data_IF_134780977941
#
_entry.id   IF_134780977941
#
_cell.length_a   1.000
_cell.length_b   1.000
_cell.length_c   1.000
_cell.angle_alpha   90.00
_cell.angle_beta   90.00
_cell.angle_gamma   90.00
#
_symmetry.space_group_name_H-M   'P 1'
#
loop_
_entity.id
_entity.type
_entity.pdbx_description
1 polymer ?
#
# COMPACT_ATOMS: atom_id res chain seq x y z
N UNK A 1 22.61 -29.85 -17.28
CA UNK A 1 22.54 -28.59 -18.22
C UNK A 1 23.15 -27.17 -17.64
N UNK A 2 24.51 -27.31 -18.13
CA UNK A 2 25.03 -25.74 -17.84
C UNK A 2 24.25 -25.06 -18.18
N UNK A 3 24.10 -23.46 -17.02
CA UNK A 3 22.73 -22.34 -17.49
C UNK A 3 23.92 -21.50 -18.64
N UNK A 4 23.36 -21.76 -20.04
CA UNK A 4 24.12 -21.24 -21.12
C UNK A 4 24.53 -19.66 -21.33
N UNK A 5 23.63 -18.69 -20.14
CA UNK A 5 24.38 -17.57 -20.04
C UNK A 5 25.85 -17.04 -18.99
N UNK A 6 25.65 -18.07 -18.15
CA UNK A 6 26.57 -18.41 -17.18
C UNK A 6 28.14 -19.09 -18.03
N UNK A 7 28.03 -19.98 -19.01
CA UNK A 7 28.51 -20.78 -19.86
C UNK A 7 29.40 -19.71 -20.56
N UNK A 8 28.30 -18.27 -21.22
CA UNK A 8 28.72 -17.25 -22.31
C UNK A 8 29.79 -16.07 -20.87
N UNK A 9 29.36 -16.37 -19.58
CA UNK A 9 30.00 -15.55 -18.69
C UNK A 9 31.65 -15.96 -18.56
N UNK A 10 31.67 -16.92 -18.11
CA UNK A 10 32.65 -18.09 -18.19
C UNK A 10 33.71 -17.55 -19.37
N UNK A 11 33.06 -17.60 -20.69
CA UNK A 11 33.77 -17.74 -21.86
C UNK A 11 34.17 -16.33 -22.35
N UNK A 12 33.46 -15.25 -21.82
CA UNK A 12 33.98 -13.74 -21.68
C UNK A 12 35.36 -13.90 -20.69
N UNK A 13 35.12 -14.10 -19.58
CA UNK A 13 36.28 -13.99 -18.76
C UNK A 13 37.60 -14.55 -19.12
N UNK A 14 37.16 -15.72 -20.03
CA UNK A 14 38.41 -16.80 -20.82
C UNK A 14 39.49 -16.27 -21.68
N UNK A 15 38.56 -15.42 -22.26
CA UNK A 15 38.89 -15.01 -23.73
C UNK A 15 39.80 -13.79 -23.09
N UNK A 16 39.57 -12.82 -21.83
CA UNK A 16 40.43 -11.69 -21.63
C UNK A 16 41.45 -12.56 -20.85
N UNK A 17 41.97 -13.48 -20.43
CA UNK A 17 42.96 -14.41 -19.34
C UNK A 17 43.77 -14.99 -20.10
N UNK A 18 44.64 -14.77 -19.65
CA UNK A 18 46.02 -15.40 -19.77
C UNK A 18 45.84 -17.08 -20.18
N UNK A 19 45.10 -17.45 -18.98
CA UNK A 19 45.07 -19.20 -18.63
C UNK A 19 43.70 -19.43 -18.01
N UNK A 20 43.32 -20.57 -17.63
CA UNK A 20 41.80 -20.34 -17.57
C UNK A 20 41.93 -20.47 -15.78
N UNK A 21 43.12 -21.15 -15.25
CA UNK A 21 43.26 -20.43 -14.01
C UNK A 21 43.16 -18.99 -13.34
N UNK A 22 43.61 -18.26 -14.26
CA UNK A 22 43.41 -16.81 -13.91
C UNK A 22 42.26 -16.30 -14.08
N UNK A 23 41.22 -16.56 -15.66
CA UNK A 23 40.08 -16.89 -15.58
C UNK A 23 39.09 -17.36 -14.33
N UNK A 24 39.29 -18.27 -13.81
CA UNK A 24 38.54 -19.14 -12.63
C UNK A 24 38.87 -18.51 -11.45
N UNK A 25 40.10 -17.70 -11.38
CA UNK A 25 40.29 -16.61 -9.97
C UNK A 25 39.33 -15.48 -10.15
N UNK A 26 39.07 -14.99 -11.43
CA UNK A 26 38.61 -13.55 -11.53
C UNK A 26 36.83 -13.94 -11.27
N UNK A 27 36.59 -15.28 -11.74
CA UNK A 27 35.05 -15.60 -11.24
C UNK A 27 34.72 -15.97 -10.40
N UNK A 28 35.88 -16.41 -9.46
CA UNK A 28 35.42 -17.44 -7.93
C UNK A 28 35.48 -18.39 -8.37
N UNK A 29 35.48 -19.30 -9.15
CA UNK A 29 35.42 -21.07 -9.64
C UNK A 29 36.51 -21.67 -9.31
N UNK A 30 36.41 -23.35 -9.82
CA UNK A 30 37.14 -23.97 -10.07
C UNK A 30 37.82 -23.81 -11.45
N UNK A 31 39.62 -23.87 -11.85
CA UNK A 31 39.72 -24.00 -13.25
C UNK A 31 38.81 -25.04 -13.89
N UNK A 32 38.67 -26.35 -13.69
CA UNK A 32 37.72 -27.44 -14.05
C UNK A 32 36.59 -27.09 -14.34
N UNK A 33 36.11 -26.14 -13.62
CA UNK A 33 34.44 -25.34 -14.27
C UNK A 33 34.68 -24.67 -15.37
N UNK A 34 35.71 -24.07 -15.39
CA UNK A 34 36.08 -23.24 -16.59
C UNK A 34 36.58 -24.13 -17.46
N UNK A 35 37.54 -25.16 -17.47
CA UNK A 35 37.66 -25.90 -18.58
C UNK A 35 36.11 -26.81 -18.87
N UNK A 36 35.59 -27.20 -18.34
CA UNK A 36 34.15 -27.88 -18.67
C UNK A 36 33.36 -26.89 -19.58
N UNK A 37 33.31 -25.79 -19.02
CA UNK A 37 32.27 -24.79 -19.45
C UNK A 37 32.79 -24.45 -20.83
N UNK A 38 33.80 -24.31 -21.23
CA UNK A 38 34.59 -23.34 -22.83
C UNK A 38 34.82 -25.48 -23.37
N UNK A 39 34.70 -26.21 -23.08
CA UNK A 39 34.69 -27.91 -23.53
C UNK A 39 33.12 -27.84 -24.33
N UNK A 40 32.25 -27.52 -22.98
CA UNK A 40 30.52 -28.12 -23.46
C UNK A 40 30.15 -27.09 -24.85
N UNK A 41 30.63 -25.14 -24.63
CA UNK A 41 30.83 -24.11 -25.50
C UNK A 41 31.15 -24.80 -26.89
N UNK A 42 32.15 -25.03 -27.04
CA UNK A 42 33.18 -25.96 -28.31
C UNK A 42 32.24 -27.08 -28.83
N UNK A 43 31.46 -27.79 -28.08
CA UNK A 43 30.73 -28.98 -28.23
C UNK A 43 29.34 -28.24 -28.98
N UNK A 44 28.99 -27.75 -28.17
CA UNK A 44 27.69 -26.90 -28.55
C UNK A 44 27.41 -26.13 -30.02
N UNK A 45 28.91 -25.83 -30.63
CA UNK A 45 28.89 -25.10 -31.32
C UNK A 45 29.48 -25.69 -32.64
N UNK A 46 29.81 -26.73 -32.07
CA UNK A 46 31.02 -27.33 -33.34
C UNK A 46 31.94 -26.60 -33.62
N UNK A 47 32.51 -25.82 -32.95
CA UNK A 47 33.80 -24.99 -33.19
C UNK A 47 34.94 -24.86 -32.61
N UNK A 48 36.21 -25.00 -32.05
CA UNK A 48 36.86 -24.52 -31.65
C UNK A 48 37.09 -23.19 -31.32
N UNK A 49 37.22 -22.79 -30.10
CA UNK A 49 37.45 -21.60 -29.41
C UNK A 49 38.59 -21.34 -28.87
N UNK A 50 39.62 -22.14 -28.28
CA UNK A 50 40.64 -22.12 -27.84
C UNK A 50 42.02 -23.16 -28.29
N UNK A 51 43.30 -22.46 -28.84
CA UNK A 51 44.19 -23.46 -28.91
C UNK A 51 44.49 -23.46 -27.59
N UNK A 52 44.93 -24.98 -27.43
CA UNK A 52 45.55 -25.66 -25.79
C UNK A 52 47.28 -25.52 -25.67
N UNK A 53 47.83 -25.02 -25.37
CA UNK A 53 49.01 -25.59 -24.93
C UNK A 53 49.10 -26.09 -23.66
N UNK A 54 50.49 -26.56 -23.24
CA UNK A 54 50.30 -26.33 -21.55
C UNK A 54 50.65 -25.54 -20.34
N UNK A 55 50.96 -24.52 -21.65
CA UNK A 55 51.55 -23.26 -20.30
C UNK A 55 50.68 -22.01 -21.17
N UNK A 56 49.92 -21.84 -21.95
CA UNK A 56 49.46 -20.68 -22.73
C UNK A 56 48.22 -21.32 -23.37
N UNK A 57 47.14 -20.64 -23.37
CA UNK A 57 45.93 -20.50 -23.76
C UNK A 57 45.77 -19.40 -25.14
N UNK A 58 45.51 -19.67 -26.45
CA UNK A 58 45.19 -18.65 -27.51
C UNK A 58 43.75 -18.80 -28.17
N UNK A 59 43.25 -17.91 -27.87
CA UNK A 59 41.31 -17.81 -28.32
C UNK A 59 42.11 -17.68 -30.28
N UNK A 60 40.88 -18.47 -30.46
CA UNK A 60 41.19 -18.69 -32.37
C UNK A 60 39.98 -17.26 -32.78
N UNK A 61 40.45 -17.25 -34.21
CA UNK A 61 39.39 -16.54 -34.95
C UNK A 61 38.08 -16.39 -34.67
N UNK A 62 37.83 -17.94 -34.54
CA UNK A 62 36.22 -17.64 -34.33
C UNK A 62 35.71 -17.61 -32.91
N UNK A 63 36.40 -18.04 -31.97
CA UNK A 63 37.02 -17.38 -30.83
C UNK A 63 36.64 -16.04 -30.54
N UNK A 64 37.80 -15.13 -31.02
CA UNK A 64 37.63 -13.45 -30.80
C UNK A 64 35.96 -13.20 -31.68
N UNK A 65 35.62 -13.23 -32.63
CA UNK A 65 34.02 -13.27 -32.93
C UNK A 65 33.35 -13.44 -31.98
N UNK A 66 33.22 -14.80 -31.54
CA UNK A 66 31.89 -14.95 -30.50
C UNK A 66 32.31 -13.90 -29.47
N UNK A 67 33.61 -14.16 -29.08
CA UNK A 67 33.79 -13.24 -27.88
C UNK A 67 33.41 -11.85 -27.43
N UNK A 68 33.16 -11.27 -28.59
CA UNK A 68 32.76 -10.17 -29.41
C UNK A 68 31.23 -9.56 -29.30
N UNK A 69 30.62 -11.37 -29.19
CA UNK A 69 28.85 -10.97 -29.66
C UNK A 69 28.58 -11.88 -28.38
N UNK A 70 29.13 -12.53 -27.49
CA UNK A 70 28.71 -12.50 -26.08
C UNK A 70 29.21 -11.21 -25.10
N UNK A 71 30.13 -11.14 -25.25
CA UNK A 71 30.12 -9.50 -24.55
C UNK A 71 29.28 -8.51 -24.29
N UNK A 72 28.60 -8.42 -26.21
CA UNK A 72 27.54 -7.74 -25.97
C UNK A 72 26.01 -8.17 -25.57
N UNK A 73 25.89 -9.63 -25.80
CA UNK A 73 24.95 -9.93 -25.20
C UNK A 73 24.22 -10.17 -23.37
N UNK A 74 25.95 -10.77 -22.85
CA UNK A 74 25.83 -10.56 -21.94
C UNK A 74 25.30 -9.59 -21.43
N UNK A 75 25.86 -8.00 -21.23
CA UNK A 75 25.87 -6.95 -21.09
C UNK A 75 24.94 -6.46 -21.50
N UNK A 76 24.20 -6.74 -22.18
CA UNK A 76 22.86 -6.15 -22.50
C UNK A 76 21.53 -6.65 -21.39
N UNK A 77 21.93 -8.20 -21.01
CA UNK A 77 21.22 -8.93 -20.22
C UNK A 77 21.30 -8.05 -18.73
N UNK A 78 22.82 -8.32 -18.18
CA UNK A 78 23.19 -7.76 -16.82
C UNK A 78 22.76 -6.23 -17.03
N UNK A 79 22.53 -5.10 -17.93
CA UNK A 79 21.92 -4.19 -17.91
C UNK A 79 20.47 -4.09 -17.45
N UNK A 80 19.70 -5.22 -18.09
CA UNK A 80 18.09 -5.37 -17.45
C UNK A 80 18.40 -5.24 -16.09
N UNK A 81 19.31 -5.68 -15.10
CA UNK A 81 19.55 -6.05 -13.59
C UNK A 81 19.63 -4.77 -13.46
N UNK A 82 20.39 -3.72 -13.93
CA UNK A 82 21.13 -2.65 -13.40
C UNK A 82 20.25 -1.54 -13.43
N UNK A 83 19.68 -1.23 -12.34
CA UNK A 83 18.97 0.18 -11.95
C UNK A 83 19.72 1.53 -11.96
N UNK A 84 19.55 2.29 -13.34
CA UNK A 84 20.26 3.20 -13.85
C UNK A 84 19.42 4.58 -12.99
N UNK A 85 20.34 5.64 -12.70
CA UNK A 85 19.87 6.85 -11.76
C UNK A 85 18.66 7.24 -12.95
N UNK A 86 18.65 6.62 -14.12
CA UNK A 86 17.51 7.38 -15.04
C UNK A 86 16.13 7.07 -14.37
N UNK A 87 16.47 5.27 -14.18
CA UNK A 87 15.57 4.54 -13.89
C UNK A 87 14.54 4.96 -12.43
N UNK A 88 15.54 5.25 -11.43
CA UNK A 88 15.39 5.82 -10.23
C UNK A 88 14.04 7.41 -10.50
N UNK A 89 14.63 8.03 -11.59
CA UNK A 89 13.76 9.19 -11.87
C UNK A 89 12.48 8.71 -12.29
N UNK A 90 12.79 7.81 -13.21
CA UNK A 90 11.24 7.46 -14.04
C UNK A 90 10.15 6.75 -12.79
N UNK A 91 11.34 5.83 -11.78
CA UNK A 91 10.30 5.11 -10.50
C UNK A 91 9.21 6.69 -9.94
N UNK A 92 9.83 7.94 -9.74
CA UNK A 92 8.86 8.78 -8.85
C UNK A 92 8.19 9.57 -10.22
N UNK A 93 7.64 8.71 -11.20
CA UNK A 93 7.06 9.04 -12.10
C UNK A 93 5.44 7.83 -12.26
N UNK A 94 4.74 8.38 -12.47
CA UNK A 94 3.25 7.55 -13.10
C UNK A 94 2.70 7.59 -12.01
N UNK A 95 1.38 6.81 -12.02
CA UNK A 95 0.41 6.63 -11.59
C UNK A 95 0.47 5.66 -10.04
N UNK A 96 0.00 6.17 -9.01
CA UNK A 96 -0.11 5.39 -7.74
C UNK A 96 -2.20 5.52 -7.36
N UNK A 97 -2.17 4.29 -7.01
CA UNK A 97 -4.25 4.32 -6.82
C UNK A 97 -4.00 3.57 -5.48
N UNK A 98 -4.93 4.66 -5.02
CA UNK A 98 -4.96 4.59 -3.25
C UNK A 98 -6.32 4.57 -3.04
N UNK A 99 -6.97 3.43 -2.13
CA UNK A 99 -8.19 3.68 -1.85
C UNK A 99 -8.27 4.23 -0.34
N UNK A 100 -9.68 4.48 -0.19
CA UNK A 100 -9.60 4.78 1.02
C UNK A 100 -11.70 5.52 1.45
N UNK A 101 -11.96 5.29 2.61
CA UNK A 101 -13.41 5.53 2.93
C UNK A 101 -13.88 6.97 2.50
N UNK A 102 -14.71 6.75 1.89
CA UNK A 102 -15.74 8.26 1.23
C UNK A 102 -15.66 9.65 1.77
N UNK A 103 -15.95 9.43 3.49
CA UNK A 103 -16.21 10.80 4.10
C UNK A 103 -14.48 11.40 4.64
N UNK A 104 -13.59 9.68 4.87
CA UNK A 104 -11.97 10.05 5.48
C UNK A 104 -11.45 10.83 3.91
N UNK A 105 -11.59 10.27 2.88
CA UNK A 105 -10.92 10.47 1.81
C UNK A 105 -11.30 12.20 1.63
N UNK A 106 -12.67 12.78 1.43
CA UNK A 106 -12.91 13.87 1.16
C UNK A 106 -12.29 15.24 2.62
N UNK A 107 -12.29 14.85 3.70
CA UNK A 107 -12.17 15.60 4.89
C UNK A 107 -10.66 15.66 4.92
N UNK A 108 -9.69 14.54 5.18
CA UNK A 108 -8.49 14.33 5.25
C UNK A 108 -7.14 14.32 4.32
N UNK A 109 -8.23 13.16 3.32
CA UNK A 109 -6.89 12.24 2.60
C UNK A 109 -6.21 13.46 1.04
N UNK A 110 -8.05 13.88 0.53
CA UNK A 110 -7.75 14.87 -0.70
C UNK A 110 -7.10 15.79 -0.31
N UNK A 111 -7.38 17.01 0.47
CA UNK A 111 -6.70 18.12 1.11
C UNK A 111 -5.21 17.92 1.70
N UNK A 112 -4.81 16.76 1.56
CA UNK A 112 -3.43 16.21 2.34
C UNK A 112 -2.73 16.13 0.80
N UNK A 113 -3.34 15.59 0.07
CA UNK A 113 -2.60 15.07 -1.71
C UNK A 113 -2.22 16.50 -2.43
N UNK A 114 -2.86 17.65 -1.59
CA UNK A 114 -2.78 19.14 -2.51
C UNK A 114 -1.40 19.41 -2.62
N UNK A 115 -0.75 19.27 -1.08
CA UNK A 115 0.95 19.73 -0.58
C UNK A 115 1.35 18.49 -1.54
N UNK A 116 1.36 17.61 -1.55
CA UNK A 116 1.97 16.06 -2.30
C UNK A 116 2.16 16.54 -3.33
N UNK A 117 1.29 16.51 -4.50
CA UNK A 117 0.96 16.78 -5.74
C UNK A 117 1.69 17.91 -6.25
N UNK A 118 2.14 19.25 -5.50
CA UNK A 118 2.95 20.32 -5.11
C UNK A 118 4.38 19.80 -5.18
N UNK A 119 4.42 18.89 -4.16
CA UNK A 119 6.14 18.09 -4.36
C UNK A 119 6.59 17.35 -4.93
N UNK A 120 5.81 16.57 -5.67
CA UNK A 120 5.64 15.49 -6.53
C UNK A 120 4.85 15.55 -8.01
N UNK A 121 5.17 16.05 -9.01
CA UNK A 121 4.23 17.13 -10.09
C UNK A 121 3.96 15.69 -11.17
N UNK A 122 4.92 14.49 -11.23
CA UNK A 122 5.15 13.63 -11.93
C UNK A 122 4.51 12.74 -11.21
N UNK A 123 4.00 12.71 -10.21
CA UNK A 123 2.96 11.67 -9.35
C UNK A 123 1.49 11.51 -9.64
N UNK A 124 0.90 10.96 -10.11
CA UNK A 124 -0.49 11.52 -10.89
C UNK A 124 -0.93 10.01 -9.45
N UNK A 125 -1.99 10.43 -8.41
CA UNK A 125 -2.41 9.85 -7.62
C UNK A 125 -3.85 9.56 -7.60
N UNK A 126 -4.33 8.29 -8.25
CA UNK A 126 -5.87 8.04 -8.67
C UNK A 126 -6.48 7.45 -7.11
N UNK A 127 -7.31 8.65 -6.36
CA UNK A 127 -7.79 8.28 -5.30
C UNK A 127 -9.30 7.65 -5.28
N UNK A 128 -9.23 6.39 -5.26
CA UNK A 128 -10.84 5.21 -5.02
C UNK A 128 -11.44 5.89 -3.55
N UNK A 129 -12.57 6.62 -3.65
CA UNK A 129 -13.45 6.50 -2.80
C UNK A 129 -14.56 5.62 -2.62
N UNK A 130 -14.56 4.25 -1.72
CA UNK A 130 -15.47 3.98 -0.96
C UNK A 130 -15.13 2.74 -0.22
N UNK A 131 -16.17 2.94 0.55
CA UNK A 131 -16.58 2.27 1.63
C UNK A 131 -16.98 0.62 1.67
N UNK A 132 -16.94 0.22 0.46
CA UNK A 132 -16.49 -1.09 0.18
C UNK A 132 -15.24 -1.82 0.79
N UNK A 133 -15.41 -3.04 1.53
CA UNK A 133 -14.32 -3.78 1.74
C UNK A 133 -14.12 -4.81 0.66
N UNK A 134 -13.53 -4.16 -0.45
CA UNK A 134 -12.79 -4.55 -1.48
C UNK A 134 -11.55 -5.04 -1.35
N UNK A 135 -10.75 -6.51 -1.90
CA UNK A 135 -9.53 -6.92 -1.75
C UNK A 135 -8.63 -6.07 -2.61
N UNK A 136 -7.70 -5.25 -1.72
CA UNK A 136 -6.85 -4.49 -2.37
C UNK A 136 -5.76 -4.86 -3.32
N UNK A 137 -5.50 -5.72 -3.13
CA UNK A 137 -4.79 -7.18 -4.03
C UNK A 137 -5.61 -7.56 -5.64
N UNK A 138 -7.15 -7.72 -5.64
CA UNK A 138 -8.04 -8.05 -6.77
C UNK A 138 -8.03 -6.41 -7.50
N UNK A 139 -8.04 -5.67 -6.60
CA UNK A 139 -8.58 -4.13 -7.33
C UNK A 139 -7.07 -3.59 -7.61
N UNK A 140 -6.04 -3.98 -7.87
CA UNK A 140 -4.96 -3.32 -8.00
C UNK A 140 -4.97 -1.84 -7.41
N UNK A 141 -5.14 -2.03 -5.87
CA UNK A 141 -4.61 -0.86 -5.39
C UNK A 141 -3.36 -0.77 -4.62
N UNK A 142 -2.39 0.25 -5.06
CA UNK A 142 -1.40 0.31 -4.33
C UNK A 142 -0.71 0.93 -2.79
N UNK A 143 -2.00 1.03 -2.49
CA UNK A 143 -2.30 1.96 -0.95
C UNK A 143 -3.66 2.14 -0.95
N UNK A 144 -3.97 1.99 -0.04
CA UNK A 144 -5.21 1.96 1.50
C UNK A 144 -5.46 2.75 2.71
N UNK A 145 -6.40 3.20 3.24
CA UNK A 145 -6.29 3.80 4.43
C UNK A 145 -8.09 3.43 4.78
N UNK A 146 -8.09 2.61 5.72
CA UNK A 146 -9.05 2.00 6.02
C UNK A 146 -9.02 1.61 7.72
N UNK A 147 -10.68 2.00 8.44
CA UNK A 147 -10.79 1.71 9.84
C UNK A 147 -10.82 0.25 10.23
N UNK A 148 -10.34 -0.35 11.20
CA UNK A 148 -10.27 -1.38 11.81
C UNK A 148 -9.59 -2.34 11.57
N UNK A 149 -9.16 -3.65 11.38
CA UNK A 149 -8.16 -4.95 11.83
C UNK A 149 -7.67 -5.08 10.16
N UNK A 150 -6.13 -5.19 10.28
CA UNK A 150 -5.66 -5.60 8.82
C UNK A 150 -4.47 -6.64 9.69
N UNK A 151 -5.12 -8.15 9.46
CA UNK A 151 -4.83 -9.17 9.93
C UNK A 151 -3.97 -9.99 9.53
N UNK A 152 -3.11 -9.18 8.23
CA UNK A 152 -2.67 -10.40 7.06
C UNK A 152 -0.99 -10.06 6.64
N UNK A 153 0.13 -10.81 6.77
CA UNK A 153 0.90 -10.92 6.35
C UNK A 153 1.26 -10.09 5.10
N UNK A 154 0.26 -10.09 4.39
CA UNK A 154 0.57 -10.03 2.84
C UNK A 154 0.68 -8.75 2.72
N UNK A 155 0.22 -7.59 4.11
CA UNK A 155 0.55 -5.98 3.79
C UNK A 155 1.03 -6.03 5.09
N UNK A 156 2.16 -4.64 3.99
CA UNK A 156 2.38 -3.81 5.49
C UNK A 156 2.08 -2.58 5.60
N UNK A 157 1.69 -2.68 7.20
CA UNK A 157 0.67 -1.75 7.24
C UNK A 157 1.20 -0.60 8.64
N UNK A 158 0.61 0.38 8.86
CA UNK A 158 1.37 1.57 9.99
C UNK A 158 -0.19 2.15 10.43
N UNK A 159 -0.42 1.75 11.95
CA UNK A 159 -1.47 3.05 12.53
C UNK A 159 -1.32 4.41 12.25
N UNK A 160 -2.04 4.84 11.82
CA UNK A 160 -2.24 6.33 11.84
C UNK A 160 -2.62 6.87 13.01
N UNK A 161 -3.99 6.59 13.53
CA UNK A 161 -4.60 7.16 14.61
C UNK A 161 -5.28 6.25 15.57
N UNK A 162 -5.88 6.71 16.74
CA UNK A 162 -7.05 5.84 17.34
C UNK A 162 -8.00 6.83 17.29
N UNK A 163 -8.89 6.70 16.75
CA UNK A 163 -10.70 6.83 16.62
C UNK A 163 -11.35 6.24 17.74
N UNK A 164 -12.25 7.36 18.70
CA UNK A 164 -12.94 7.14 19.03
C UNK A 164 -14.44 7.71 18.77
N UNK A 165 -15.29 6.89 18.96
CA UNK A 165 -16.98 7.57 18.74
C UNK A 165 -17.99 7.96 19.55
N UNK A 166 -18.77 8.49 19.14
CA UNK A 166 -19.02 9.80 20.53
C UNK A 166 -20.72 9.97 20.10
N UNK A 167 -21.75 9.71 20.50
CA UNK A 167 -23.12 9.50 20.53
C UNK A 167 -23.79 11.30 20.49
N UNK A 168 -24.22 11.79 19.58
CA UNK A 168 -24.54 13.35 19.52
C UNK A 168 -25.69 13.56 18.56
N UNK A 169 -26.41 14.49 19.40
CA UNK A 169 -27.35 15.61 18.89
C UNK A 169 -27.23 16.90 18.89
N UNK A 170 -28.17 17.53 18.05
CA UNK A 170 -28.35 19.06 18.52
C UNK A 170 -28.79 19.58 19.36
N UNK A 171 -28.50 20.61 19.92
CA UNK A 171 -29.23 21.56 21.27
C UNK A 171 -30.54 21.28 21.12
N UNK A 172 -31.33 21.70 19.87
CA UNK A 172 -32.75 22.20 19.29
C UNK A 172 -33.01 20.67 19.35
N UNK A 173 -32.67 19.66 19.12
CA UNK A 173 -33.57 18.17 19.11
C UNK A 173 -33.32 17.73 21.01
N UNK A 174 -32.52 18.37 21.15
CA UNK A 174 -32.33 17.86 23.01
C UNK A 174 -33.95 18.70 23.92
N UNK A 175 -33.75 19.53 23.15
CA UNK A 175 -34.81 21.04 23.90
C UNK A 175 -36.23 20.17 23.49
N UNK A 176 -36.20 19.78 22.15
CA UNK A 176 -37.44 19.11 21.92
C UNK A 176 -38.04 17.60 22.61
N UNK A 177 -37.23 17.00 22.30
CA UNK A 177 -37.48 15.64 22.54
C UNK A 177 -36.35 14.69 24.00
N UNK A 178 -36.23 15.55 24.62
CA UNK A 178 -35.32 15.81 25.63
C UNK A 178 -33.85 14.79 25.61
N UNK A 179 -33.19 14.65 26.48
CA UNK A 179 -31.63 13.84 26.77
C UNK A 179 -31.32 12.55 26.91
N UNK A 180 -31.12 11.79 26.00
CA UNK A 180 -31.28 9.75 26.56
C UNK A 180 -30.06 9.51 27.28
N UNK A 181 -30.29 9.53 28.43
CA UNK A 181 -29.54 9.23 29.60
C UNK A 181 -28.59 7.70 29.32
N UNK A 182 -29.11 6.37 28.95
CA UNK A 182 -28.78 5.07 28.92
C UNK A 182 -29.29 4.43 27.88
N UNK A 183 -28.04 3.57 27.78
CA UNK A 183 -28.08 3.13 25.96
C UNK A 183 -29.84 2.44 25.79
N UNK A 184 -29.88 1.64 26.88
CA UNK A 184 -31.76 0.81 26.79
C UNK A 184 -32.93 1.54 26.10
N UNK A 185 -32.45 3.69 26.85
CA UNK A 185 -33.69 4.12 26.55
C UNK A 185 -33.58 4.54 24.82
N UNK A 186 -32.34 4.48 24.29
CA UNK A 186 -32.04 5.24 22.84
C UNK A 186 -33.58 5.12 22.02
N UNK A 187 -33.96 3.63 21.80
CA UNK A 187 -35.14 3.13 20.75
C UNK A 187 -36.60 4.21 21.10
N UNK A 188 -36.43 5.18 22.19
CA UNK A 188 -37.64 5.88 22.63
C UNK A 188 -37.32 7.51 22.01
N UNK A 189 -36.17 7.88 21.57
CA UNK A 189 -36.00 9.28 20.47
C UNK A 189 -35.54 8.75 19.31
N UNK A 190 -35.52 9.95 18.51
CA UNK A 190 -35.55 10.32 17.63
C UNK A 190 -34.30 9.78 16.86
N UNK A 191 -33.65 8.53 16.17
CA UNK A 191 -32.31 8.06 15.41
C UNK A 191 -31.93 7.92 14.03
N UNK A 192 -30.93 8.18 13.91
CA UNK A 192 -29.70 7.87 12.55
C UNK A 192 -29.40 6.52 12.76
N UNK A 193 -29.17 5.67 11.40
CA UNK A 193 -28.67 4.62 11.32
C UNK A 193 -28.01 4.77 10.19
N UNK A 194 -26.65 4.11 9.73
CA UNK A 194 -25.88 3.78 8.83
C UNK A 194 -26.42 1.94 8.62
N UNK A 195 -26.58 2.37 7.11
CA UNK A 195 -27.09 0.69 7.06
C UNK A 195 -25.64 0.17 5.89
N UNK A 196 -25.01 -1.73 6.33
CA UNK A 196 -24.15 -1.58 5.30
C UNK A 196 -25.26 -2.58 4.08
N UNK A 197 -25.20 -1.88 2.81
CA UNK A 197 -25.93 -2.77 1.81
C UNK A 197 -25.18 -4.02 1.53
N UNK A 198 -24.54 -4.27 1.80
CA UNK A 198 -24.26 -5.94 1.64
C UNK A 198 -25.02 -7.12 2.29
N UNK A 199 -25.26 -6.30 3.73
CA UNK A 199 -25.00 -7.06 4.62
C UNK A 199 -27.25 -6.67 4.79
N UNK A 200 -27.56 -5.39 4.51
CA UNK A 200 -28.90 -4.99 4.29
C UNK A 200 -29.17 -4.59 6.20
N UNK A 201 -28.03 -4.68 7.05
CA UNK A 201 -27.87 -4.62 8.89
C UNK A 201 -27.83 -3.17 8.86
N UNK A 202 -28.09 -2.48 9.64
CA UNK A 202 -27.78 -1.46 10.77
C UNK A 202 -26.55 -1.28 11.35
N UNK A 203 -25.31 -0.74 10.68
CA UNK A 203 -24.48 -0.63 11.92
C UNK A 203 -24.90 -0.60 13.31
N UNK A 204 -24.31 -1.15 14.21
CA UNK A 204 -24.69 -1.03 15.58
C UNK A 204 -23.62 0.17 16.13
N UNK A 205 -24.41 0.65 17.18
CA UNK A 205 -22.95 2.00 18.40
C UNK A 205 -22.46 0.73 19.10
N UNK A 206 -21.59 1.07 18.94
CA UNK A 206 -20.61 0.20 20.14
C UNK A 206 -20.13 0.89 21.45
N UNK A 207 -19.95 0.47 22.44
CA UNK A 207 -19.79 0.71 23.37
C UNK A 207 -18.80 -0.25 24.15
N UNK A 208 -18.07 0.09 25.07
CA UNK A 208 -16.93 -0.35 26.05
C UNK A 208 -17.91 -1.69 26.66
N UNK A 209 -17.30 -2.94 27.14
CA UNK A 209 -17.76 -3.98 27.97
C UNK A 209 -18.40 -4.53 26.75
N UNK A 210 -18.43 -4.45 25.47
CA UNK A 210 -18.68 -5.46 24.38
C UNK A 210 -20.19 -4.84 24.79
N UNK A 211 -21.05 -3.64 25.40
CA UNK A 211 -22.17 -3.46 24.54
C UNK A 211 -21.99 -2.82 23.45
N UNK A 212 -23.35 -3.47 22.68
CA UNK A 212 -24.09 -2.77 21.53
C UNK A 212 -25.31 -2.62 20.98
N UNK A 213 -25.99 -1.34 20.50
CA UNK A 213 -27.48 -0.93 20.60
C UNK A 213 -27.34 -0.48 18.88
N UNK A 214 -28.32 -1.39 18.59
CA UNK A 214 -29.06 -0.48 16.98
C UNK A 214 -30.04 -0.26 16.66
N UNK A 215 -30.31 0.88 16.78
CA UNK A 215 -31.58 1.49 16.28
C UNK A 215 -32.27 0.19 15.58
N UNK A 216 -33.47 0.14 16.11
CA UNK A 216 -34.64 -0.30 16.20
C UNK A 216 -35.61 -0.14 14.50
N UNK A 217 -35.93 1.38 15.42
CA UNK A 217 -36.78 2.43 14.07
C UNK A 217 -36.41 3.66 14.21
N UNK A 218 -35.32 3.85 13.30
CA UNK A 218 -34.07 4.70 13.03
C UNK A 218 -35.42 6.07 11.98
N UNK A 219 -35.26 7.14 12.49
CA UNK A 219 -35.88 8.35 11.71
C UNK A 219 -34.89 8.65 9.94
N UNK A 220 -34.17 8.13 10.12
CA UNK A 220 -33.24 8.10 8.99
C UNK A 220 -32.50 7.73 8.66
N UNK A 221 -32.05 6.82 8.03
CA UNK A 221 -30.83 5.73 6.98
C UNK A 221 -30.54 5.92 6.03
N UNK A 222 -29.35 5.61 5.83
CA UNK A 222 -28.52 5.85 4.82
C UNK A 222 -27.29 4.81 5.07
N UNK A 223 -26.50 4.50 3.77
CA UNK A 223 -25.10 4.04 4.00
C UNK A 223 -24.01 5.02 3.52
N UNK A 224 -24.31 6.20 3.46
CA UNK A 224 -23.22 7.50 3.51
C UNK A 224 -23.40 8.23 4.78
N UNK A 225 -21.91 7.86 5.30
CA UNK A 225 -21.70 8.96 6.35
C UNK A 225 -21.45 9.93 7.04
N UNK A 226 -21.45 10.59 5.50
CA UNK A 226 -21.23 12.10 5.82
C UNK A 226 -22.92 12.64 5.38
N UNK A 227 -23.96 11.61 4.37
CA UNK A 227 -25.03 11.98 4.96
C UNK A 227 -25.97 11.60 6.24
N UNK A 228 -25.42 10.86 6.76
CA UNK A 228 -25.93 10.99 8.37
C UNK A 228 -25.66 11.70 9.05
N UNK A 229 -24.15 12.22 8.87
CA UNK A 229 -24.02 13.43 9.90
C UNK A 229 -24.71 14.60 9.55
N UNK A 230 -24.72 14.81 8.46
CA UNK A 230 -25.40 16.22 7.79
C UNK A 230 -26.83 16.04 8.69
N UNK A 231 -27.86 14.88 8.69
CA UNK A 231 -28.82 14.63 8.94
C UNK A 231 -28.80 14.77 10.61
N UNK A 232 -27.62 14.40 11.66
CA UNK A 232 -28.19 14.80 12.63
C UNK A 232 -27.38 15.75 12.71
N UNK A 233 -26.74 17.16 12.26
CA UNK A 233 -26.84 18.54 12.02
C UNK A 233 -27.61 19.26 11.91
N UNK A 234 -28.66 18.89 10.82
CA UNK A 234 -30.24 18.93 10.74
C UNK A 234 -30.96 19.00 11.78
N UNK A 235 -31.13 18.14 12.86
CA UNK A 235 -31.70 17.57 13.90
C UNK A 235 -32.68 16.37 13.79
N UNK A 236 -32.45 15.98 12.48
CA UNK A 236 -33.58 14.69 12.11
C UNK A 236 -33.39 13.53 13.39
N UNK A 237 -32.01 13.24 13.84
CA UNK A 237 -32.23 12.02 14.82
C UNK A 237 -30.45 12.32 15.54
N UNK A 238 -30.71 11.47 17.10
CA UNK A 238 -29.18 11.22 17.36
C UNK A 238 -28.52 10.53 16.36
N UNK A 239 -27.37 10.58 16.78
CA UNK A 239 -26.41 9.91 15.80
C UNK A 239 -25.01 9.32 16.35
N UNK A 240 -24.60 8.13 16.38
CA UNK A 240 -22.84 8.36 16.46
C UNK A 240 -21.75 7.81 15.77
N UNK A 241 -21.06 8.83 15.79
CA UNK A 241 -20.58 9.45 14.91
C UNK A 241 -18.43 9.40 15.16
N UNK A 242 -17.97 9.24 14.41
CA UNK A 242 -15.96 8.95 14.68
C UNK A 242 -15.74 10.45 15.11
N UNK A 243 -15.12 10.60 15.54
CA UNK A 243 -14.08 12.12 16.71
C UNK A 243 -14.14 12.93 15.65
N UNK A 244 -13.11 12.42 14.85
CA UNK A 244 -12.75 13.08 13.67
C UNK A 244 -13.96 14.31 12.77
N UNK A 245 -14.83 13.74 12.44
CA UNK A 245 -16.74 14.31 12.13
C UNK A 245 -16.86 15.64 13.27
N UNK A 246 -17.23 14.72 13.79
CA UNK A 246 -17.99 15.76 15.44
C UNK A 246 -17.32 16.40 16.56
N UNK A 247 -16.31 16.17 16.38
CA UNK A 247 -15.35 17.00 17.37
C UNK A 247 -15.05 18.91 17.67
N UNK A 248 -15.17 19.04 16.32
CA UNK A 248 -15.17 20.50 16.02
C UNK A 248 -16.84 21.33 16.47
N UNK A 249 -17.83 20.51 15.98
CA UNK A 249 -19.03 20.56 16.19
C UNK A 249 -18.99 20.41 17.84
N UNK A 250 -18.72 19.91 18.39
CA UNK A 250 -18.71 19.33 19.82
C UNK A 250 -18.22 20.70 20.61
N UNK A 251 -17.19 21.10 20.44
CA UNK A 251 -16.31 22.39 20.57
C UNK A 251 -16.84 23.78 20.40
N UNK A 252 -17.30 23.77 18.96
CA UNK A 252 -18.65 25.13 18.84
C UNK A 252 -19.76 24.94 19.69
N UNK A 253 -20.60 23.86 20.09
CA UNK A 253 -21.67 24.04 20.83
C UNK A 253 -22.86 23.80 19.99
N UNK A 254 -22.55 23.35 18.74
CA UNK A 254 -23.51 22.92 17.48
C UNK A 254 -24.20 21.52 17.73
N UNK A 255 -23.35 20.60 18.71
CA UNK A 255 -23.46 19.37 18.80
C UNK A 255 -23.58 18.96 20.48
N UNK A 256 -24.28 18.38 20.76
CA UNK A 256 -23.96 17.65 22.38
C UNK A 256 -23.84 16.63 22.66
N UNK A 257 -22.78 16.25 23.23
CA UNK A 257 -22.72 14.74 23.59
C UNK A 257 -23.64 13.82 24.33
N UNK A 258 -24.33 12.77 24.26
CA UNK A 258 -25.19 11.93 25.10
C UNK A 258 -24.89 10.93 25.68
N UNK A 259 -25.26 10.43 26.70
CA UNK A 259 -24.28 9.00 26.60
C UNK A 259 -22.99 9.04 27.40
N UNK A 260 -22.51 10.21 27.96
CA UNK A 260 -21.16 10.86 28.56
C UNK A 260 -20.59 9.55 29.30
N UNK A 261 -21.10 8.86 29.96
CA UNK A 261 -20.77 7.73 30.73
C UNK A 261 -20.46 6.63 29.83
N UNK A 262 -20.72 6.41 28.59
CA UNK A 262 -20.71 5.35 27.78
C UNK A 262 -19.05 5.60 27.13
N UNK A 263 -18.08 5.03 27.16
CA UNK A 263 -17.31 4.87 26.01
C UNK A 263 -17.41 3.88 25.28
N UNK A 264 -16.80 4.46 23.77
CA UNK A 264 -16.97 3.92 22.71
C UNK A 264 -15.45 2.82 22.80
N UNK A 265 -15.07 1.60 21.69
CA UNK A 265 -14.08 1.23 21.86
C UNK A 265 -13.32 1.96 20.73
N UNK A 266 -12.15 1.87 21.03
CA UNK A 266 -10.90 2.62 20.08
C UNK A 266 -10.64 1.93 18.83
N UNK A 267 -10.96 2.61 17.62
CA UNK A 267 -11.35 2.64 16.69
C UNK A 267 -9.71 2.98 16.00
N UNK A 268 -8.68 1.71 14.84
CA UNK A 268 -7.84 2.73 14.86
C UNK A 268 -7.78 2.51 13.41
N UNK A 269 -7.26 3.58 13.09
CA UNK A 269 -6.94 4.06 11.44
C UNK A 269 -5.76 3.42 10.76
N UNK A 270 -5.24 2.40 9.87
CA UNK A 270 -4.54 1.74 9.58
C UNK A 270 -4.38 2.54 7.86
N UNK A 271 -3.24 2.85 7.81
CA UNK A 271 -2.67 3.15 6.29
C UNK A 271 -1.64 1.52 5.92
N UNK A 272 -2.28 1.21 4.69
CA UNK A 272 -1.27 -0.23 4.72
C UNK A 272 -1.18 -0.22 2.58
N UNK A 273 -0.05 -1.09 2.92
CA UNK A 273 -0.22 -1.40 1.27
C UNK A 273 0.21 -3.02 1.21
N UNK A 274 0.39 -3.61 -0.23
CA UNK A 274 0.55 -4.74 -0.51
C UNK A 274 2.44 -5.21 -0.09
N UNK A 275 2.50 -6.09 0.33
CA UNK A 275 3.77 -6.97 0.65
C UNK A 275 3.90 -7.28 -0.47
N UNK A 276 4.87 -7.11 -1.38
CA UNK A 276 4.93 -7.55 -3.08
C UNK A 276 6.24 -6.74 -3.22
N UNK A 277 7.20 -7.82 -2.78
CA UNK A 277 8.64 -7.22 -3.51
C UNK A 277 9.33 -6.29 -3.28
N UNK A 278 9.89 -5.59 -4.09
CA UNK A 278 10.20 -3.82 -4.40
C UNK A 278 9.24 -2.92 -4.41
N UNK A 279 8.73 -2.19 -3.41
CA UNK A 279 8.32 -1.27 -3.70
C UNK A 279 8.72 0.18 -4.48
N UNK A 280 7.76 0.58 -5.38
CA UNK A 280 8.47 1.77 -6.55
C UNK A 280 8.74 2.78 -5.58
N UNK A 281 9.64 4.03 -5.88
CA UNK A 281 9.64 5.06 -5.23
C UNK A 281 8.64 5.96 -5.05
N UNK A 282 7.84 6.43 -6.19
CA UNK A 282 6.21 6.83 -5.95
C UNK A 282 5.44 6.15 -5.15
N UNK A 283 5.32 4.94 -4.92
CA UNK A 283 3.67 4.53 -3.87
C UNK A 283 4.58 4.80 -2.42
N UNK A 284 6.78 4.60 -1.93
CA UNK A 284 6.81 4.86 -1.03
C UNK A 284 6.58 6.49 -0.56
N UNK A 285 7.25 7.15 -1.50
CA UNK A 285 6.76 8.67 -1.13
C UNK A 285 5.36 9.09 -0.91
N UNK A 286 4.42 8.30 -1.41
CA UNK A 286 3.18 9.05 -0.84
C UNK A 286 2.66 7.95 0.27
N UNK A 287 3.24 6.55 0.46
CA UNK A 287 2.93 6.22 1.67
C UNK A 287 3.26 6.80 2.70
N UNK A 288 5.13 7.14 3.18
CA UNK A 288 5.75 8.27 4.24
C UNK A 288 4.77 9.30 4.15
N UNK A 289 4.71 10.04 2.84
CA UNK A 289 4.05 10.98 3.29
C UNK A 289 2.74 11.15 3.91
N UNK A 290 1.74 10.20 3.42
CA UNK A 290 0.33 10.18 4.03
C UNK A 290 0.53 9.98 5.50
N UNK A 291 1.50 8.65 6.00
CA UNK A 291 2.31 8.40 7.38
C UNK A 291 2.81 9.38 8.30
N UNK A 292 3.15 10.78 7.37
CA UNK A 292 3.55 11.69 8.23
C UNK A 292 2.01 12.03 8.96
N UNK A 293 1.84 12.89 8.11
CA UNK A 293 0.59 13.88 7.53
C UNK A 293 -0.55 13.49 8.36
N UNK A 294 -1.09 12.42 8.40
CA UNK A 294 -2.19 11.66 8.73
C UNK A 294 -1.74 10.83 10.21
N UNK A 295 -0.80 11.03 10.56
CA UNK A 295 -0.35 10.75 12.11
C UNK A 295 -0.78 11.43 12.81
N UNK A 296 -1.06 12.70 13.15
CA UNK A 296 -1.31 13.86 13.58
C UNK A 296 -2.92 13.76 13.64
N UNK A 297 -3.51 13.17 12.87
CA UNK A 297 -4.79 13.38 13.16
C UNK A 297 -5.61 13.83 14.67
N UNK A 298 -6.32 14.55 15.19
CA UNK A 298 -7.22 14.92 16.20
C UNK A 298 -8.21 14.33 16.17
N UNK A 299 -8.48 12.76 16.87
CA UNK A 299 -9.43 11.69 16.68
C UNK A 299 -10.56 11.55 18.27
#
# INVERSE_FOLDING_TARGET
MQNKLEMMRIFCVAAESRNFKEAATQLGISPQVVTRAIKELEEQRGEILFYRSTRQIKITADGERLAKQARFAVGSIDALFVKDTKEKRDEMRGTVRLTVSSVLGRKLVVPALAEFATRYPDIVVDCVLTDSHSDVIDERIDIGIRFGFLPDNRYVARELAKVNFYSVGTPELIDKVGMPKKIIDLDKYPLTALVDHKTGRYWPWTFTESRSFTPSNPRFITDDLEAEFQAILAGVGFGHMPGFLVLPWLRSGKLIQILHEETSPVWRLYLYRPQRGPTPLRIRALFDYLAEVLGHIET
#
